data_IF_222266068880
#
_entry.id   IF_222266068880
#
_cell.length_a   1.000
_cell.length_b   1.000
_cell.length_c   1.000
_cell.angle_alpha   90.00
_cell.angle_beta   90.00
_cell.angle_gamma   90.00
#
_symmetry.space_group_name_H-M   'P 1'
#
loop_
_entity.id
_entity.type
_entity.pdbx_description
1 polymer ?
#
# COMPACT_ATOMS: atom_id res chain seq x y z
N UNK A 1 -44.24 -21.05 50.01
CA UNK A 1 -43.41 -21.57 50.99
C UNK A 1 -42.41 -20.12 51.29
N UNK A 2 -42.53 -20.07 52.56
CA UNK A 2 -42.05 -18.91 53.53
C UNK A 2 -40.36 -19.36 53.61
N UNK A 3 -40.02 -18.46 53.64
CA UNK A 3 -38.62 -18.52 53.62
C UNK A 3 -38.24 -18.45 54.98
N UNK A 4 -37.19 -19.45 55.58
CA UNK A 4 -36.32 -19.75 56.31
C UNK A 4 -35.15 -18.80 56.60
N UNK A 5 -35.22 -17.80 55.75
CA UNK A 5 -34.64 -16.98 55.22
C UNK A 5 -33.09 -16.14 55.53
N UNK A 6 -33.52 -16.00 56.93
CA UNK A 6 -32.82 -14.67 57.62
C UNK A 6 -31.12 -14.89 57.05
N UNK A 7 -30.55 -16.12 57.82
CA UNK A 7 -28.99 -16.38 58.08
C UNK A 7 -28.35 -16.38 56.78
N UNK A 8 -29.24 -17.68 56.12
CA UNK A 8 -29.02 -18.64 54.56
C UNK A 8 -28.89 -17.41 53.33
N UNK A 9 -30.06 -16.38 53.12
CA UNK A 9 -30.05 -15.44 52.77
C UNK A 9 -28.79 -14.45 52.26
N UNK A 10 -28.45 -14.38 53.47
CA UNK A 10 -27.33 -12.81 53.63
C UNK A 10 -26.07 -13.69 53.32
N UNK A 11 -25.74 -15.09 53.86
CA UNK A 11 -24.75 -15.71 53.33
C UNK A 11 -24.59 -15.93 51.84
N UNK A 12 -25.76 -16.32 51.10
CA UNK A 12 -25.44 -16.42 49.74
C UNK A 12 -25.41 -15.00 49.17
N UNK A 13 -26.25 -14.45 49.53
CA UNK A 13 -26.15 -12.66 48.89
C UNK A 13 -24.63 -12.15 48.94
N UNK A 14 -23.60 -12.07 49.82
CA UNK A 14 -22.65 -12.30 50.15
C UNK A 14 -21.64 -12.65 49.24
N UNK A 15 -21.76 -13.87 49.00
CA UNK A 15 -21.38 -14.90 48.05
C UNK A 15 -21.28 -14.32 46.49
N UNK A 16 -22.53 -14.11 46.30
CA UNK A 16 -22.84 -13.93 45.28
C UNK A 16 -22.35 -12.00 44.75
N UNK A 17 -22.43 -11.15 45.82
CA UNK A 17 -21.92 -9.76 45.50
C UNK A 17 -20.25 -10.02 45.33
N UNK A 18 -19.84 -10.90 46.15
CA UNK A 18 -18.00 -11.07 46.02
C UNK A 18 -18.12 -11.32 44.74
N UNK A 19 -18.83 -12.97 44.34
CA UNK A 19 -18.60 -12.73 42.44
C UNK A 19 -18.55 -11.57 41.77
N UNK A 20 -19.84 -11.33 42.40
CA UNK A 20 -20.25 -9.87 40.49
C UNK A 20 -18.79 -8.74 40.93
N UNK A 21 -18.04 -8.34 42.28
CA UNK A 21 -17.76 -7.64 42.41
C UNK A 21 -16.00 -8.14 41.68
N UNK A 22 -15.29 -9.11 41.82
CA UNK A 22 -14.64 -9.77 40.83
C UNK A 22 -14.57 -10.02 39.74
N UNK A 23 -15.49 -10.75 38.88
CA UNK A 23 -16.48 -10.30 37.36
C UNK A 23 -15.83 -8.68 36.73
N UNK A 24 -16.59 -7.68 37.71
CA UNK A 24 -16.74 -6.44 37.54
C UNK A 24 -15.55 -5.66 37.30
N UNK A 25 -14.19 -6.13 38.21
CA UNK A 25 -13.07 -5.80 38.31
C UNK A 25 -12.32 -6.27 37.14
N UNK A 26 -12.48 -7.73 36.61
CA UNK A 26 -12.14 -8.06 35.21
C UNK A 26 -12.28 -7.53 34.25
N UNK A 27 -13.79 -7.51 33.87
CA UNK A 27 -14.01 -6.90 33.06
C UNK A 27 -13.61 -5.07 32.84
N UNK A 28 -13.57 -4.66 34.11
CA UNK A 28 -12.85 -3.43 33.83
C UNK A 28 -11.87 -3.25 33.44
N UNK A 29 -10.48 -3.86 33.63
CA UNK A 29 -9.73 -3.85 33.28
C UNK A 29 -9.35 -4.24 32.10
N UNK A 30 -9.87 -5.63 31.17
CA UNK A 30 -10.18 -6.30 30.28
C UNK A 30 -10.34 -5.08 29.08
N UNK A 31 -11.59 -4.49 29.15
CA UNK A 31 -12.17 -3.53 28.43
C UNK A 31 -11.02 -1.94 28.12
N UNK A 32 -10.59 -2.01 29.39
CA UNK A 32 -9.98 -0.50 29.61
C UNK A 32 -8.17 -1.30 28.64
N UNK A 33 -8.05 -2.20 28.65
CA UNK A 33 -6.62 -2.43 28.01
C UNK A 33 -7.01 -3.10 26.48
N UNK A 34 -8.38 -3.65 26.33
CA UNK A 34 -8.78 -4.11 24.94
C UNK A 34 -9.00 -2.87 23.96
N UNK A 35 -9.13 -2.01 24.69
CA UNK A 35 -9.71 -0.16 24.39
C UNK A 35 -8.47 0.64 23.69
N UNK A 36 -7.64 -0.07 24.21
CA UNK A 36 -6.12 0.32 23.42
C UNK A 36 -4.99 -0.40 22.69
N UNK A 37 -5.54 -1.23 22.83
CA UNK A 37 -4.87 -2.29 21.66
C UNK A 37 -5.68 -2.19 20.14
N UNK A 38 -6.68 -2.33 20.65
CA UNK A 38 -7.97 -2.14 19.09
C UNK A 38 -7.50 -1.34 18.10
N UNK A 39 -7.06 -0.23 19.08
CA UNK A 39 -6.96 1.43 18.71
C UNK A 39 -5.67 1.30 17.83
N UNK A 40 -4.89 0.84 18.67
CA UNK A 40 -3.16 0.67 18.06
C UNK A 40 -3.41 -0.60 17.07
N UNK A 41 -4.13 -1.70 17.53
CA UNK A 41 -4.30 -2.14 15.83
C UNK A 41 -4.68 -1.96 14.91
N UNK A 42 -5.91 -1.25 14.92
CA UNK A 42 -6.64 -0.40 13.67
C UNK A 42 -5.80 0.55 13.46
N UNK A 43 -4.87 1.68 13.83
CA UNK A 43 -3.72 2.25 13.29
C UNK A 43 -2.65 1.45 12.82
N UNK A 44 -2.18 0.50 13.06
CA UNK A 44 -1.30 -0.45 12.53
C UNK A 44 -1.80 -1.17 10.88
N UNK A 45 -3.32 -1.70 11.18
CA UNK A 45 -3.92 -2.15 9.62
C UNK A 45 -4.03 -0.91 8.92
N UNK A 46 -4.54 0.20 9.23
CA UNK A 46 -4.60 1.79 8.13
C UNK A 46 -3.57 1.75 7.81
N UNK A 47 -2.31 1.72 8.62
CA UNK A 47 -0.26 1.79 7.86
C UNK A 47 -0.21 0.49 6.95
N UNK A 48 -0.65 -0.13 7.52
CA UNK A 48 0.00 -1.49 6.65
C UNK A 48 -1.31 -1.87 5.14
N UNK A 49 -2.22 -1.28 5.27
CA UNK A 49 -3.04 -0.96 3.85
C UNK A 49 -2.52 0.38 3.21
N UNK A 50 -1.98 1.38 4.08
CA UNK A 50 -1.91 1.98 3.01
C UNK A 50 -0.25 2.55 2.48
N UNK A 51 0.80 1.37 3.01
CA UNK A 51 1.72 0.53 2.57
C UNK A 51 1.20 -0.12 1.86
N UNK A 52 0.53 -1.06 1.59
CA UNK A 52 0.16 -1.92 0.33
C UNK A 52 -0.49 -1.45 -0.95
N UNK A 53 -1.37 -0.51 -0.95
CA UNK A 53 -1.89 0.63 -1.82
C UNK A 53 -0.41 1.59 -2.39
N UNK A 54 0.28 2.10 -1.68
CA UNK A 54 1.28 2.39 -1.83
C UNK A 54 2.50 1.82 -3.29
N UNK A 55 2.58 0.78 -2.19
CA UNK A 55 3.69 0.14 -2.90
C UNK A 55 3.24 -0.98 -4.65
N UNK A 56 1.59 -1.29 -4.62
CA UNK A 56 0.91 -1.34 -5.72
C UNK A 56 1.30 -0.30 -6.96
N UNK A 57 0.91 1.03 -6.43
CA UNK A 57 1.09 2.17 -6.88
C UNK A 57 2.74 2.37 -7.37
N UNK A 58 3.83 2.24 -6.53
CA UNK A 58 5.12 2.00 -6.80
C UNK A 58 5.54 1.79 -8.21
N UNK A 59 4.81 0.21 -7.93
CA UNK A 59 5.43 -1.11 -9.24
C UNK A 59 4.80 -0.55 -10.30
N UNK A 60 3.43 -0.27 -10.54
CA UNK A 60 2.78 0.78 -11.40
C UNK A 60 3.84 1.60 -12.30
N UNK A 61 4.44 2.40 -11.50
CA UNK A 61 5.32 3.36 -11.84
C UNK A 61 6.19 3.21 -12.06
N UNK A 62 7.09 1.96 -11.23
CA UNK A 62 8.61 1.25 -11.86
C UNK A 62 8.72 0.66 -13.08
N UNK A 63 7.62 0.08 -13.63
CA UNK A 63 7.28 -0.73 -14.52
C UNK A 63 7.31 0.78 -15.88
N UNK A 64 7.07 1.74 -15.64
CA UNK A 64 6.75 2.99 -16.92
C UNK A 64 8.47 3.54 -16.59
N UNK A 65 8.93 3.53 -15.69
CA UNK A 65 10.54 4.15 -15.41
C UNK A 65 11.44 3.54 -15.80
N UNK A 66 11.38 1.81 -15.65
CA UNK A 66 12.23 0.93 -16.41
C UNK A 66 12.23 0.84 -17.74
N UNK A 67 11.20 0.95 -18.51
CA UNK A 67 11.15 0.81 -19.84
C UNK A 67 11.19 2.12 -20.16
N UNK A 68 11.21 3.40 -20.03
CA UNK A 68 11.74 4.38 -20.54
C UNK A 68 13.30 4.51 -19.86
N UNK A 69 14.02 4.68 -18.88
CA UNK A 69 15.35 4.04 -18.70
C UNK A 69 16.21 3.32 -19.96
N UNK A 70 15.62 1.80 -19.92
CA UNK A 70 16.11 0.94 -20.74
C UNK A 70 15.97 1.59 -22.40
N UNK A 71 14.90 2.24 -22.91
CA UNK A 71 15.10 3.03 -23.66
C UNK A 71 15.80 3.95 -24.27
N UNK A 72 16.35 4.76 -22.59
CA UNK A 72 17.01 6.16 -23.10
C UNK A 72 18.88 5.16 -23.39
N UNK A 73 18.83 4.63 -22.78
CA UNK A 73 20.40 3.76 -22.85
C UNK A 73 20.43 3.09 -24.01
N UNK A 74 19.66 2.43 -24.88
CA UNK A 74 19.64 2.09 -25.90
C UNK A 74 19.87 3.99 -26.91
N UNK A 75 19.04 3.92 -26.85
CA UNK A 75 19.17 5.48 -27.77
C UNK A 75 20.79 5.82 -27.63
N UNK A 76 20.51 6.29 -26.54
CA UNK A 76 22.19 7.10 -26.06
C UNK A 76 23.40 5.88 -26.73
N UNK A 77 23.23 4.58 -26.67
CA UNK A 77 24.09 3.83 -27.04
C UNK A 77 24.04 4.03 -28.72
N UNK A 78 22.95 4.32 -29.44
CA UNK A 78 23.28 4.68 -30.84
C UNK A 78 23.79 5.94 -31.35
N UNK A 79 23.31 6.53 -30.65
CA UNK A 79 24.44 8.00 -30.69
C UNK A 79 25.85 8.09 -30.74
N UNK A 80 25.99 7.76 -29.38
CA UNK A 80 27.59 7.23 -29.21
C UNK A 80 28.15 6.52 -30.68
N UNK A 81 27.22 5.41 -30.98
CA UNK A 81 27.93 4.55 -32.18
C UNK A 81 27.87 5.63 -33.50
N UNK A 82 27.36 6.57 -33.67
CA UNK A 82 26.87 7.30 -35.12
C UNK A 82 25.85 6.64 -35.49
N UNK A 83 25.02 5.91 -35.35
CA UNK A 83 24.23 5.03 -35.74
C UNK A 83 22.94 5.46 -35.55
N UNK A 84 22.56 6.42 -34.81
CA UNK A 84 21.52 6.75 -34.72
C UNK A 84 19.89 7.35 -35.88
N UNK A 85 19.20 6.57 -35.64
CA UNK A 85 18.34 6.42 -37.06
C UNK A 85 17.02 6.65 -35.88
N UNK A 86 16.33 7.88 -37.28
CA UNK A 86 14.91 8.10 -36.54
C UNK A 86 13.86 6.53 -36.96
N UNK A 87 13.96 6.19 -37.88
CA UNK A 87 12.98 5.26 -37.81
C UNK A 87 12.91 3.74 -37.01
N UNK A 88 13.89 3.73 -36.95
CA UNK A 88 14.94 2.58 -35.73
C UNK A 88 14.05 2.79 -34.75
N UNK A 89 14.48 4.51 -33.75
CA UNK A 89 14.50 5.08 -32.69
C UNK A 89 12.40 5.02 -32.69
N UNK A 90 11.56 5.43 -33.79
CA UNK A 90 10.19 5.14 -33.62
C UNK A 90 9.85 3.77 -33.59
N UNK A 91 10.39 2.83 -34.82
CA UNK A 91 10.65 1.51 -34.52
C UNK A 91 10.52 0.84 -33.06
N UNK A 92 11.39 1.23 -31.79
CA UNK A 92 11.88 0.74 -30.76
C UNK A 92 10.85 1.52 -29.60
N UNK A 93 10.39 2.39 -30.05
CA UNK A 93 9.20 3.01 -29.06
C UNK A 93 8.12 2.32 -29.58
N UNK A 94 7.56 2.48 -31.07
CA UNK A 94 6.22 0.90 -31.28
C UNK A 94 6.05 0.21 -30.74
N UNK A 95 7.35 -0.74 -30.65
CA UNK A 95 7.94 -1.99 -30.17
C UNK A 95 7.93 -1.95 -28.77
N UNK A 96 8.10 -1.02 -27.55
CA UNK A 96 7.87 -0.85 -26.25
C UNK A 96 6.50 -0.16 -26.16
N UNK A 97 5.49 0.20 -26.43
CA UNK A 97 4.51 0.29 -26.50
C UNK A 97 3.43 -0.78 -26.79
N UNK A 98 3.53 -1.65 -27.87
CA UNK A 98 2.99 -2.92 -27.71
C UNK A 98 3.70 -3.77 -26.87
N UNK A 99 4.40 -3.90 -26.47
CA UNK A 99 4.85 -4.94 -25.43
C UNK A 99 4.46 -4.45 -23.46
N UNK A 100 3.72 -3.08 -23.53
CA UNK A 100 3.47 -2.85 -22.37
C UNK A 100 2.01 -2.28 -22.97
N UNK A 101 1.48 -3.02 -22.45
CA UNK A 101 -0.41 -2.76 -22.82
C UNK A 101 -1.28 -2.17 -22.11
N UNK A 102 -0.56 -1.22 -20.89
CA UNK A 102 -0.90 -0.55 -19.43
C UNK A 102 -0.30 0.79 -20.01
N UNK A 103 0.53 0.90 -20.79
CA UNK A 103 1.06 2.34 -21.75
C UNK A 103 -0.38 2.93 -22.41
N UNK A 104 -0.77 3.96 -22.02
CA UNK A 104 -1.49 4.62 -22.50
C UNK A 104 -1.09 5.79 -24.00
N UNK A 105 0.63 5.92 -24.19
CA UNK A 105 1.22 6.25 -24.93
C UNK A 105 2.87 6.81 -25.10
N UNK A 106 3.45 6.80 -25.71
CA UNK A 106 5.21 6.99 -25.66
C UNK A 106 5.40 8.23 -26.65
N UNK A 107 6.39 9.23 -26.08
CA UNK A 107 6.89 9.74 -27.05
C UNK A 107 8.18 10.10 -26.55
N UNK A 108 9.08 10.72 -27.46
CA UNK A 108 10.50 11.56 -27.06
C UNK A 108 10.34 13.27 -27.47
N UNK A 109 10.95 13.57 -26.79
CA UNK A 109 11.31 15.22 -27.05
C UNK A 109 12.92 15.65 -27.53
N UNK A 110 12.97 16.21 -28.50
CA UNK A 110 14.23 16.59 -29.16
C UNK A 110 14.69 17.98 -28.92
N UNK A 111 15.90 18.64 -28.28
CA UNK A 111 15.94 20.00 -28.45
C UNK A 111 16.08 20.12 -29.80
N UNK A 112 15.81 21.49 -30.64
CA UNK A 112 16.08 21.58 -31.97
C UNK A 112 17.23 21.16 -32.51
N UNK A 113 17.34 20.74 -33.50
CA UNK A 113 18.07 19.76 -34.82
C UNK A 113 18.74 18.83 -33.84
N UNK A 114 18.49 18.47 -32.88
CA UNK A 114 19.54 17.60 -31.75
C UNK A 114 19.49 16.41 -32.51
N UNK A 115 18.32 15.78 -33.24
CA UNK A 115 18.73 14.26 -33.09
C UNK A 115 19.17 13.99 -34.56
N UNK A 116 18.37 14.49 -35.30
CA UNK A 116 19.16 14.37 -37.03
C UNK A 116 18.36 15.82 -37.55
N UNK A 117 18.91 16.65 -37.33
CA UNK A 117 18.71 17.96 -37.94
C UNK A 117 17.69 18.05 -38.81
N UNK A 118 16.56 17.92 -38.40
CA UNK A 118 15.32 17.83 -38.77
C UNK A 118 14.10 18.61 -37.87
N UNK A 119 14.65 18.33 -36.46
CA UNK A 119 13.80 18.48 -35.01
C UNK A 119 13.86 20.37 -35.34
N UNK A 120 13.18 20.66 -36.21
CA UNK A 120 12.90 22.39 -35.77
C UNK A 120 11.10 22.40 -35.33
#
# INVERSE_FOLDING_TARGET
MRCKAGLQCKITALILASVLLVLAVVVGISTYMNRKESLEQAHKLALSMSREYANQIRVELEMAMEATRGMANIINGMRESGRLDRDEVNRIMAQTLRGNPNFNGIWGCWEPNSFDGRDS
#
